data_IF_860888327464
#
_entry.id   IF_860888327464
#
_cell.length_a   1.000
_cell.length_b   1.000
_cell.length_c   1.000
_cell.angle_alpha   90.00
_cell.angle_beta   90.00
_cell.angle_gamma   90.00
#
_symmetry.space_group_name_H-M   'P 1'
#
loop_
_entity.id
_entity.type
_entity.pdbx_description
1 polymer ?
#
# COMPACT_ATOMS: atom_id res chain seq x y z
N UNK A 1 1.63 -2.10 1.87
CA UNK A 1 -0.55 -2.48 1.25
C UNK A 1 -0.43 -0.47 2.05
N UNK A 2 -1.43 0.34 1.11
CA UNK A 2 -1.80 1.51 1.44
C UNK A 2 -3.37 1.53 2.74
N UNK A 3 -3.68 0.51 2.58
CA UNK A 3 -5.41 0.64 3.22
C UNK A 3 -4.98 0.54 4.97
N UNK A 4 -5.86 2.00 5.38
CA UNK A 4 -5.05 2.49 6.50
C UNK A 4 -5.78 0.95 7.65
N UNK A 5 -6.61 0.77 7.72
CA UNK A 5 -6.65 -0.47 8.35
C UNK A 5 -5.87 -1.49 8.91
N UNK A 6 -4.38 -1.70 7.82
CA UNK A 6 -3.81 -2.52 7.81
C UNK A 6 -2.56 -1.50 8.52
N UNK A 7 -2.46 -0.30 8.76
CA UNK A 7 -1.61 0.26 9.45
C UNK A 7 -1.88 1.00 10.93
N UNK A 8 -3.01 1.33 11.49
CA UNK A 8 -3.50 1.87 12.44
C UNK A 8 -5.00 1.53 12.90
N UNK A 9 -5.19 0.70 13.73
CA UNK A 9 -6.34 0.30 14.98
C UNK A 9 -7.63 1.34 14.62
N UNK A 10 -7.41 2.45 14.51
CA UNK A 10 -7.99 2.84 14.26
C UNK A 10 -8.63 3.88 12.57
N UNK A 11 -8.10 3.11 11.93
CA UNK A 11 -8.18 3.08 10.10
C UNK A 11 -7.62 4.58 9.59
N UNK A 12 -6.89 4.85 10.47
CA UNK A 12 -6.36 6.54 9.93
C UNK A 12 -4.96 6.72 10.25
N UNK A 13 -4.18 6.94 8.92
CA UNK A 13 -3.04 6.78 9.31
C UNK A 13 -2.58 8.18 8.32
N UNK A 14 -0.46 8.04 8.36
CA UNK A 14 -0.34 9.21 7.68
C UNK A 14 0.82 8.67 6.26
N UNK A 15 0.97 9.35 5.61
CA UNK A 15 2.46 9.03 4.72
C UNK A 15 3.80 8.59 5.21
N UNK A 16 4.14 9.09 6.62
CA UNK A 16 4.65 8.63 7.42
C UNK A 16 4.66 7.10 7.96
N UNK A 17 3.57 6.79 8.44
CA UNK A 17 3.47 5.57 8.81
C UNK A 17 3.45 4.50 7.89
N UNK A 18 3.29 5.00 6.35
CA UNK A 18 3.39 4.10 5.47
C UNK A 18 5.16 3.92 5.32
N UNK A 19 5.70 4.76 5.34
CA UNK A 19 7.37 5.02 5.27
C UNK A 19 7.54 4.29 6.47
N UNK A 20 7.14 4.19 7.32
CA UNK A 20 7.74 3.12 8.49
C UNK A 20 7.72 1.86 8.30
N UNK A 21 6.37 1.25 7.63
CA UNK A 21 6.34 0.03 7.02
C UNK A 21 7.39 -0.58 5.97
N UNK A 22 7.66 0.47 5.47
CA UNK A 22 8.95 0.37 4.23
C UNK A 22 10.05 0.00 5.31
N UNK A 23 10.16 0.95 6.14
CA UNK A 23 11.85 1.26 6.65
C UNK A 23 12.05 -0.24 7.28
N UNK A 24 10.62 -1.21 8.02
CA UNK A 24 10.87 -2.17 8.71
C UNK A 24 10.99 -3.31 7.88
N UNK A 25 10.11 -3.29 6.90
CA UNK A 25 10.59 -4.40 5.79
C UNK A 25 11.52 -4.44 4.84
N UNK A 26 12.60 -3.59 4.64
CA UNK A 26 13.68 -2.98 4.48
C UNK A 26 14.84 -3.82 5.21
N UNK A 27 14.53 -3.14 6.70
CA UNK A 27 15.42 -3.84 7.48
C UNK A 27 15.20 -5.56 7.91
N UNK A 28 14.05 -5.92 8.19
CA UNK A 28 13.44 -7.16 7.77
C UNK A 28 14.08 -8.17 6.87
N UNK A 29 13.67 -7.75 5.64
CA UNK A 29 13.66 -8.62 4.42
C UNK A 29 15.01 -8.54 3.18
N UNK A 30 15.63 -6.87 3.80
CA UNK A 30 16.34 -6.89 2.99
C UNK A 30 16.05 -5.52 1.96
N UNK A 31 16.98 -4.29 1.51
CA UNK A 31 16.56 -3.65 0.09
C UNK A 31 16.32 -4.67 -1.04
N UNK A 32 16.71 -5.25 -1.53
CA UNK A 32 16.49 -6.41 -3.01
C UNK A 32 15.10 -7.11 -2.77
N UNK A 33 14.40 -6.93 -1.49
CA UNK A 33 13.26 -8.07 -1.63
C UNK A 33 11.69 -7.46 -0.94
N UNK A 34 11.83 -5.43 -1.12
CA UNK A 34 10.75 -4.65 -0.73
C UNK A 34 10.03 -3.91 -1.75
N UNK A 35 8.87 -3.87 -2.14
CA UNK A 35 8.08 -3.25 -3.61
C UNK A 35 7.47 -2.87 -3.07
N UNK A 36 6.86 -1.71 -3.61
CA UNK A 36 5.12 -1.37 -3.50
C UNK A 36 4.41 -1.77 -4.07
N UNK A 37 3.19 -2.16 -3.15
CA UNK A 37 1.70 -2.59 -3.62
C UNK A 37 0.91 -1.86 -2.91
N UNK A 38 0.31 -0.59 -3.84
CA UNK A 38 -0.66 -0.10 -3.12
C UNK A 38 -1.96 -0.07 -2.77
N UNK A 39 -2.55 -0.96 -3.08
CA UNK A 39 -4.23 -1.85 -3.45
C UNK A 39 -4.29 -0.42 -3.46
N UNK A 40 -4.08 0.56 -4.52
CA UNK A 40 -5.66 2.28 -4.43
C UNK A 40 -6.50 1.27 -5.87
N UNK A 41 -8.07 2.26 -4.88
CA UNK A 41 -8.89 1.82 -5.48
C UNK A 41 -9.79 2.75 -6.54
N UNK A 42 -9.49 2.97 -7.68
CA UNK A 42 -9.51 3.72 -8.65
C UNK A 42 -10.68 3.68 -8.88
N UNK A 43 -11.87 4.68 -9.58
CA UNK A 43 -12.67 4.62 -9.78
C UNK A 43 -14.10 3.31 -9.65
N UNK A 44 -13.89 3.12 -8.09
CA UNK A 44 -15.14 2.44 -8.27
C UNK A 44 -15.28 2.48 -7.01
N UNK A 45 -17.04 1.89 -7.02
CA UNK A 45 -17.70 1.89 -5.94
C UNK A 45 -17.38 1.31 -4.95
N UNK A 46 -17.61 1.40 -3.40
CA UNK A 46 -18.03 -0.18 -2.30
C UNK A 46 -19.08 -1.21 -2.86
N UNK A 47 -19.79 -0.22 -3.12
CA UNK A 47 -20.77 -1.34 -3.97
C UNK A 47 -20.35 -2.08 -5.02
N UNK A 48 -19.54 -1.30 -6.11
CA UNK A 48 -19.30 -1.96 -7.26
C UNK A 48 -18.02 -3.10 -6.54
N UNK A 49 -17.01 -3.17 -5.30
CA UNK A 49 -16.25 -3.98 -5.03
C UNK A 49 -16.83 -5.19 -4.54
N UNK A 50 -17.74 -4.99 -3.23
CA UNK A 50 -18.33 -5.63 -2.18
C UNK A 50 -19.30 -6.80 -2.25
N UNK A 51 -20.06 -6.09 -3.77
CA UNK A 51 -21.69 -6.52 -4.38
C UNK A 51 -21.08 -7.05 -5.78
N UNK A 52 -20.33 -7.23 -6.38
CA UNK A 52 -19.37 -7.85 -7.10
C UNK A 52 -19.05 -9.31 -7.65
N UNK A 53 -18.93 -9.40 -6.27
CA UNK A 53 -17.83 -10.72 -6.17
C UNK A 53 -18.38 -12.06 -5.36
N UNK A 54 -18.49 -13.42 -6.07
CA UNK A 54 -18.53 -14.48 -4.34
C UNK A 54 -17.62 -14.25 -3.68
N UNK A 55 -18.06 -13.37 -2.83
CA UNK A 55 -16.82 -13.20 -1.94
C UNK A 55 -17.02 -14.18 -0.52
N UNK A 56 -17.68 -15.59 -1.22
CA UNK A 56 -18.03 -16.87 -0.25
C UNK A 56 -17.91 -16.66 1.38
N UNK A 57 -17.63 -17.16 1.69
CA UNK A 57 -17.77 -17.06 3.61
C UNK A 57 -17.03 -16.01 4.36
N UNK A 58 -16.28 -15.49 3.52
CA UNK A 58 -15.22 -14.62 4.13
C UNK A 58 -15.88 -13.29 4.04
N UNK A 59 -16.98 -12.92 3.30
CA UNK A 59 -17.60 -11.76 3.27
C UNK A 59 -17.24 -10.97 4.71
N UNK A 60 -17.89 -11.68 5.32
CA UNK A 60 -18.00 -11.37 6.92
C UNK A 60 -16.60 -10.61 7.46
N UNK A 61 -15.43 -11.31 7.35
CA UNK A 61 -14.48 -10.51 7.77
C UNK A 61 -13.67 -9.66 6.96
N UNK A 62 -14.25 -8.95 6.07
CA UNK A 62 -14.07 -7.33 5.80
C UNK A 62 -14.83 -6.40 6.72
N UNK A 63 -15.13 -6.72 7.57
CA UNK A 63 -15.43 -5.68 9.13
C UNK A 63 -14.44 -5.81 10.05
N UNK A 64 -13.61 -6.96 9.98
CA UNK A 64 -12.52 -7.08 10.94
C UNK A 64 -10.80 -6.41 10.42
N UNK A 65 -10.99 -6.16 9.09
CA UNK A 65 -9.94 -4.86 8.89
C UNK A 65 -9.82 -3.71 8.41
N UNK A 66 -11.47 -2.97 9.24
CA UNK A 66 -11.88 -1.63 8.91
C UNK A 66 -11.79 -1.80 7.27
N UNK A 67 -12.28 -2.28 6.85
CA UNK A 67 -12.55 -1.96 5.19
C UNK A 67 -13.96 -1.68 5.00
N UNK A 68 -14.90 -1.33 5.76
CA UNK A 68 -16.02 -1.14 5.67
C UNK A 68 -16.45 -0.10 5.53
N UNK A 69 -17.69 0.34 4.71
CA UNK A 69 -18.47 1.14 3.78
C UNK A 69 -18.85 2.45 3.73
N UNK A 70 -18.57 2.53 5.24
CA UNK A 70 -18.40 4.07 5.83
C UNK A 70 -17.37 5.29 5.57
N UNK A 71 -16.35 4.45 4.82
CA UNK A 71 -15.48 5.27 4.26
C UNK A 71 -15.13 4.74 3.02
N UNK A 72 -15.46 5.24 1.89
CA UNK A 72 -15.03 5.17 0.38
C UNK A 72 -14.35 5.46 -0.20
N UNK A 73 -13.21 6.09 -1.37
CA UNK A 73 -12.08 4.81 -1.24
C UNK A 73 -11.66 4.76 0.15
N UNK A 74 -11.10 3.56 0.68
CA UNK A 74 -10.31 3.11 1.77
C UNK A 74 -9.21 4.23 2.70
N UNK A 75 -8.72 4.57 1.37
CA UNK A 75 -7.34 4.86 1.07
C UNK A 75 -7.56 6.89 1.48
N UNK A 76 -8.99 7.33 1.83
CA UNK A 76 -9.32 8.57 2.30
C UNK A 76 -8.85 9.00 3.40
N UNK A 77 -8.76 7.88 4.15
CA UNK A 77 -7.98 8.53 5.57
C UNK A 77 -6.48 8.15 5.45
N UNK A 78 -6.03 8.16 4.59
CA UNK A 78 -4.28 7.97 4.68
C UNK A 78 -3.82 9.50 4.30
N UNK A 79 -3.77 10.59 4.87
CA UNK A 79 -3.27 11.73 5.21
C UNK A 79 -2.04 11.55 4.28
N UNK A 80 -1.31 12.14 3.22
CA UNK A 80 -0.88 12.26 2.05
C UNK A 80 -0.51 11.48 0.85
N UNK A 81 -1.51 10.32 1.03
CA UNK A 81 -1.14 8.80 0.23
C UNK A 81 -2.76 8.48 0.25
N UNK A 82 -3.30 9.69 -0.04
CA UNK A 82 -4.60 9.32 -0.42
C UNK A 82 -5.37 8.62 -1.53
N UNK A 83 -4.12 9.15 -2.89
CA UNK A 83 -4.84 8.41 -4.28
C UNK A 83 -3.77 8.48 -4.93
N UNK A 84 -3.24 8.35 -6.35
CA UNK A 84 -2.52 7.78 -7.28
C UNK A 84 -1.53 9.29 -7.16
N UNK A 85 -2.30 10.31 -7.30
CA UNK A 85 -1.45 11.70 -7.40
C UNK A 85 -0.49 11.85 -6.32
N UNK A 86 -0.41 11.33 -5.32
CA UNK A 86 0.06 11.79 -4.00
C UNK A 86 1.72 10.24 -4.38
N UNK A 87 1.78 9.69 -4.75
CA UNK A 87 2.74 8.56 -5.50
C UNK A 87 4.15 9.56 -5.27
N UNK A 88 4.11 10.70 -5.11
CA UNK A 88 5.50 11.30 -5.28
C UNK A 88 5.78 11.71 -4.01
N UNK A 89 5.36 11.74 -2.97
CA UNK A 89 5.30 11.22 -1.39
C UNK A 89 5.82 10.65 -0.81
N UNK A 90 5.66 9.49 -1.68
CA UNK A 90 6.68 7.99 -1.04
C UNK A 90 8.02 8.14 -1.63
N UNK A 91 8.36 8.53 -2.81
CA UNK A 91 9.70 8.98 -3.40
C UNK A 91 10.21 10.45 -2.24
N UNK A 92 9.49 11.23 -2.13
CA UNK A 92 9.86 12.21 -1.20
C UNK A 92 10.41 12.12 -0.08
N UNK A 93 9.24 11.09 0.63
CA UNK A 93 9.31 10.54 1.94
C UNK A 93 11.00 9.72 2.15
N UNK A 94 11.19 8.54 1.35
CA UNK A 94 12.63 8.20 0.89
C UNK A 94 13.43 8.55 1.02
N UNK A 95 13.41 9.51 0.09
CA UNK A 95 14.91 10.50 -0.02
C UNK A 95 14.99 11.46 1.27
N UNK A 96 14.06 11.80 2.31
CA UNK A 96 14.20 12.87 2.99
C UNK A 96 14.76 11.78 4.55
N UNK A 97 14.51 10.20 4.41
CA UNK A 97 15.00 9.52 4.93
C UNK A 97 16.67 8.57 4.98
N UNK A 98 17.19 9.25 3.73
CA UNK A 98 18.37 8.69 3.21
C UNK A 98 18.85 8.16 2.50
N UNK A 99 17.45 6.94 1.79
CA UNK A 99 17.74 5.96 1.12
C UNK A 99 18.65 6.72 -0.03
N UNK A 100 19.29 5.97 -0.97
CA UNK A 100 20.33 6.36 -2.00
C UNK A 100 19.08 6.43 -3.12
N UNK A 101 19.44 6.79 -4.37
CA UNK A 101 18.80 6.94 -5.84
C UNK A 101 18.47 4.97 -6.00
N UNK A 102 19.65 4.50 -5.62
CA UNK A 102 19.62 3.10 -6.49
C UNK A 102 19.11 2.01 -5.56
N UNK A 103 18.78 2.64 -4.26
CA UNK A 103 17.77 1.79 -3.05
C UNK A 103 15.99 2.23 -3.58
N UNK A 104 16.05 4.09 -3.53
CA UNK A 104 14.53 3.98 -4.28
C UNK A 104 14.39 3.37 -5.06
N UNK A 105 15.26 3.26 -6.51
CA UNK A 105 14.60 2.41 -7.81
C UNK A 105 14.50 0.95 -7.61
N UNK A 106 15.07 0.25 -6.51
CA UNK A 106 14.36 -0.91 -5.98
C UNK A 106 13.01 -0.89 -5.39
N UNK A 107 13.16 -0.19 -4.43
CA UNK A 107 11.15 -0.35 -3.64
C UNK A 107 10.27 0.09 -4.51
N UNK A 108 10.93 1.28 -6.01
CA UNK A 108 9.63 1.75 -6.66
C UNK A 108 9.24 1.35 -7.69
N UNK A 109 10.37 0.14 -8.12
CA UNK A 109 9.85 -0.86 -8.86
C UNK A 109 10.79 -2.02 -9.57
N UNK A 110 12.51 -1.77 -9.70
CA UNK A 110 13.65 -2.63 -9.97
C UNK A 110 12.84 -4.13 -9.16
N UNK A 111 12.87 -3.89 -7.97
CA UNK A 111 12.82 -5.51 -7.25
C UNK A 111 11.54 -6.45 -7.92
N UNK A 112 10.11 -5.29 -8.42
CA UNK A 112 9.46 -6.10 -8.94
C UNK A 112 9.57 -6.50 -10.03
N UNK A 113 10.41 -5.98 -10.98
CA UNK A 113 11.23 -5.95 -12.52
C UNK A 113 12.15 -7.47 -12.61
N UNK A 114 13.04 -7.65 -11.64
CA UNK A 114 13.98 -8.59 -11.13
C UNK A 114 13.03 -10.34 -10.89
N UNK A 115 11.79 -9.94 -10.22
CA UNK A 115 11.22 -10.95 -9.41
C UNK A 115 10.69 -11.60 -10.65
N UNK A 116 9.95 -10.02 -12.02
CA UNK A 116 8.64 -10.73 -12.87
C UNK A 116 9.73 -11.21 -13.96
N UNK A 117 11.11 -11.28 -14.18
CA UNK A 117 11.74 -11.62 -15.11
C UNK A 117 12.25 -13.22 -14.69
N UNK A 118 12.78 -13.30 -13.19
CA UNK A 118 12.90 -14.66 -12.79
C UNK A 118 11.98 -15.62 -12.53
N UNK A 119 10.64 -15.40 -12.29
CA UNK A 119 9.64 -16.37 -12.16
C UNK A 119 9.52 -16.74 -14.11
N UNK A 120 9.19 -15.62 -14.87
CA UNK A 120 8.40 -15.79 -16.42
C UNK A 120 9.94 -16.90 -17.22
N UNK A 121 10.65 -16.23 -17.10
CA UNK A 121 11.91 -17.05 -17.79
C UNK A 121 11.95 -16.05 -19.11
#
# INVERSE_FOLDING_TARGET
NNIPGFMSATGRCTINDYLDQIDYAVNLMGIDHVGIGTDFVIGTTAAMVFDSGDWGEDRGRLKDVHMYREIWPPQQTHEGFEDETKFPNVTRGLVSRGYKDDEIAKILGENWMRLLEEVRG
#
